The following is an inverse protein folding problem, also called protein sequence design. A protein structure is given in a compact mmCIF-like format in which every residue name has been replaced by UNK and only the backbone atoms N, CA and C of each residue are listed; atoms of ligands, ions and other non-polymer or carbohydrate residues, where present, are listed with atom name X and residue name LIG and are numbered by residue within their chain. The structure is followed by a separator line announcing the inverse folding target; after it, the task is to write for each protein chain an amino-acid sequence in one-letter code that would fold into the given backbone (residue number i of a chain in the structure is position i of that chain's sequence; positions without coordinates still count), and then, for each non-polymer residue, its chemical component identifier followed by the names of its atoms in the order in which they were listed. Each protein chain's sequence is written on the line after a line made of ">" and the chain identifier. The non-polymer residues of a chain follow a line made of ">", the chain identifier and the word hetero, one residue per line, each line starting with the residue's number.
data_IF_309244146921
#
_entry.id   IF_309244146921
#
_cell.length_a   1.000
_cell.length_b   1.000
_cell.length_c   1.000
_cell.angle_alpha   90.00
_cell.angle_beta   90.00
_cell.angle_gamma   90.00
#
_symmetry.space_group_name_H-M   'P 1'
#
loop_
_entity.id
_entity.type
_entity.pdbx_description
1 polymer ?
#
# COMPACT_ATOMS: atom_id res chain seq x y z
N UNK A 1 2.97 44.29 -17.59
CA UNK A 1 2.29 42.93 -16.97
C UNK A 1 2.62 41.17 -18.27
N UNK A 2 3.59 40.42 -17.86
CA UNK A 2 4.06 39.27 -18.39
C UNK A 2 3.45 38.42 -18.14
N UNK A 3 2.91 37.94 -18.99
CA UNK A 3 2.34 36.62 -18.98
C UNK A 3 2.73 35.26 -18.95
N UNK A 4 1.91 34.65 -17.80
CA UNK A 4 3.30 33.73 -17.33
C UNK A 4 2.55 32.34 -18.30
N UNK A 5 3.08 31.72 -19.14
CA UNK A 5 2.48 30.71 -19.94
C UNK A 5 2.30 28.81 -19.08
N UNK A 6 1.16 28.88 -18.60
CA UNK A 6 0.67 27.86 -18.36
C UNK A 6 1.23 26.73 -19.11
N UNK A 7 1.92 25.26 -19.07
CA UNK A 7 2.28 24.25 -19.54
C UNK A 7 1.19 23.27 -19.43
N UNK A 8 0.52 22.58 -20.78
CA UNK A 8 -0.60 21.90 -20.72
C UNK A 8 -0.70 20.58 -19.66
N UNK A 9 0.71 20.04 -19.27
CA UNK A 9 0.82 19.10 -18.82
C UNK A 9 1.54 19.54 -17.36
N UNK A 10 1.78 20.43 -16.84
CA UNK A 10 1.91 20.97 -15.72
C UNK A 10 1.50 20.00 -14.40
N UNK A 11 1.66 19.59 -13.63
CA UNK A 11 0.83 18.39 -12.61
C UNK A 11 1.03 20.09 -10.82
N UNK A 12 1.40 21.17 -11.00
CA UNK A 12 1.52 21.96 -9.81
C UNK A 12 1.50 23.32 -10.67
N UNK A 13 0.58 23.92 -10.29
CA UNK A 13 0.44 25.69 -10.57
C UNK A 13 1.48 26.33 -9.73
N UNK A 14 2.06 27.94 -10.06
CA UNK A 14 2.58 28.90 -9.47
C UNK A 14 1.83 29.06 -8.23
N UNK A 15 2.05 28.62 -7.32
CA UNK A 15 1.07 29.60 -6.27
C UNK A 15 2.22 30.75 -4.94
N UNK A 16 1.52 31.68 -4.77
CA UNK A 16 2.56 32.37 -4.01
C UNK A 16 1.76 31.84 -2.00
N UNK A 17 3.26 31.71 -1.30
CA UNK A 17 2.90 30.64 0.12
C UNK A 17 3.52 31.68 0.63
N UNK A 18 2.77 31.96 1.79
CA UNK A 18 3.27 32.65 2.79
C UNK A 18 3.51 32.22 4.36
N UNK A 19 4.04 32.76 5.22
CA UNK A 19 4.64 32.23 6.56
C UNK A 19 3.29 31.39 7.43
N UNK A 20 2.30 32.24 6.53
CA UNK A 20 0.85 32.08 7.36
C UNK A 20 0.26 30.63 6.99
N UNK A 21 0.70 30.63 5.58
CA UNK A 21 0.68 29.41 4.94
C UNK A 21 1.39 27.47 5.63
N UNK A 22 1.92 27.85 6.18
CA UNK A 22 2.75 26.94 6.54
C UNK A 22 2.02 25.55 7.25
N UNK A 23 0.82 25.83 7.93
CA UNK A 23 -0.02 24.91 8.40
C UNK A 23 -1.19 23.95 7.95
N UNK A 24 -1.03 24.51 6.61
CA UNK A 24 -2.30 24.49 5.94
C UNK A 24 -1.95 24.02 4.56
N UNK A 25 -3.03 23.04 3.84
CA UNK A 25 -2.42 22.31 2.22
C UNK A 25 -1.73 23.27 1.31
N UNK A 26 -2.04 24.03 1.38
CA UNK A 26 -1.83 25.47 0.26
C UNK A 26 -0.12 25.09 -0.34
N UNK A 27 0.11 25.22 -1.22
CA UNK A 27 1.50 25.22 -1.53
C UNK A 27 2.22 23.34 -1.50
N UNK A 28 1.31 22.72 -0.85
CA UNK A 28 1.68 21.58 -0.38
C UNK A 28 0.82 20.29 -1.42
N UNK A 29 1.78 18.86 -1.57
CA UNK A 29 0.63 17.69 -2.20
C UNK A 29 0.24 17.23 -1.77
N UNK A 30 -0.62 17.94 -0.17
CA UNK A 30 -1.85 17.19 0.47
C UNK A 30 -3.34 17.49 -0.72
N UNK A 31 -4.17 16.61 -0.52
CA UNK A 31 -5.53 16.67 -1.86
C UNK A 31 -6.13 17.89 -0.45
N UNK A 32 -6.88 18.79 -1.46
CA UNK A 32 -7.55 20.19 -0.99
C UNK A 32 -8.24 19.39 0.39
N UNK A 33 -8.74 19.61 1.38
CA UNK A 33 -9.88 19.64 2.32
C UNK A 33 -8.89 18.46 3.11
N UNK A 34 -8.06 18.28 2.95
CA UNK A 34 -7.46 17.01 4.18
C UNK A 34 -7.54 17.72 5.73
N UNK A 35 -7.69 16.89 6.11
CA UNK A 35 -7.98 17.23 7.80
C UNK A 35 -6.62 16.43 9.04
N UNK A 36 -6.11 15.97 8.65
CA UNK A 36 -4.98 15.92 9.24
C UNK A 36 -3.84 16.67 9.80
N UNK A 37 -2.98 16.19 10.63
CA UNK A 37 -2.27 17.09 10.96
C UNK A 37 -0.96 17.50 9.74
N UNK A 38 -0.49 18.80 9.49
CA UNK A 38 0.70 19.17 8.78
C UNK A 38 1.94 20.22 9.53
N UNK A 39 3.43 19.26 10.03
CA UNK A 39 3.74 20.21 11.00
C UNK A 39 4.08 21.39 9.63
N UNK A 40 4.31 22.40 10.49
CA UNK A 40 4.55 24.12 10.20
C UNK A 40 6.01 24.23 10.75
N UNK A 41 7.37 23.21 11.70
CA UNK A 41 8.39 23.27 11.99
C UNK A 41 9.66 22.73 11.07
N UNK A 42 10.22 23.54 9.98
CA UNK A 42 11.06 23.42 9.28
C UNK A 42 12.20 23.28 9.30
N UNK A 43 12.52 23.03 11.08
CA UNK A 43 14.09 22.41 11.67
C UNK A 43 14.75 21.10 11.40
N UNK A 44 13.67 20.26 11.20
CA UNK A 44 14.67 19.29 10.45
C UNK A 44 13.94 18.48 9.17
N UNK A 45 14.74 18.29 8.27
CA UNK A 45 14.96 18.31 7.16
C UNK A 45 13.55 16.96 7.00
N UNK A 46 13.60 15.76 7.86
CA UNK A 46 12.68 14.90 8.01
C UNK A 46 11.25 15.53 7.82
N UNK A 47 10.79 15.91 8.30
CA UNK A 47 9.29 16.74 8.69
C UNK A 47 9.44 17.99 7.87
N UNK A 48 10.14 18.52 7.02
CA UNK A 48 10.24 19.25 5.82
C UNK A 48 9.71 18.51 4.48
N UNK A 49 9.83 17.34 4.55
CA UNK A 49 9.51 16.20 3.56
C UNK A 49 8.40 15.71 3.81
N UNK A 50 8.04 15.65 5.14
CA UNK A 50 6.71 15.19 5.26
C UNK A 50 5.29 16.39 4.97
N UNK A 51 5.91 17.61 5.50
CA UNK A 51 5.45 18.59 5.36
C UNK A 51 5.04 18.97 4.11
N UNK A 52 5.81 18.42 3.18
CA UNK A 52 5.65 18.83 1.73
C UNK A 52 4.33 17.47 0.76
N UNK A 53 4.35 16.69 1.75
CA UNK A 53 3.75 15.64 0.87
C UNK A 53 4.41 14.85 -0.24
N UNK A 54 5.45 15.12 -0.77
CA UNK A 54 6.04 14.39 -2.12
C UNK A 54 5.72 13.08 -2.18
N UNK A 55 5.58 12.18 -1.24
CA UNK A 55 5.81 11.22 -1.50
C UNK A 55 4.01 10.83 -1.10
N UNK A 56 3.59 9.86 -1.90
CA UNK A 56 2.34 8.75 -1.43
C UNK A 56 2.69 7.92 -0.72
N UNK A 57 1.58 7.92 0.36
CA UNK A 57 2.04 6.92 1.31
C UNK A 57 1.61 5.68 0.86
N UNK A 58 2.67 4.58 1.24
CA UNK A 58 2.34 3.06 0.62
C UNK A 58 1.32 2.38 1.33
N UNK A 59 0.78 1.86 0.63
CA UNK A 59 -0.68 0.92 0.94
C UNK A 59 0.10 0.09 1.91
N UNK A 60 1.04 -0.58 1.86
CA UNK A 60 1.97 -1.55 2.77
C UNK A 60 1.36 -1.87 3.80
N UNK A 61 1.14 -0.44 5.00
CA UNK A 61 1.46 -0.42 6.25
C UNK A 61 -0.07 -0.91 6.44
N UNK A 62 -1.19 -0.99 5.74
CA UNK A 62 -2.89 -1.41 5.86
C UNK A 62 -2.88 -2.65 5.29
N UNK A 63 -2.05 -3.87 5.03
CA UNK A 63 -2.57 -4.97 4.70
C UNK A 63 -1.95 -5.79 6.25
N UNK A 64 -3.15 -5.96 7.11
CA UNK A 64 -2.31 -7.50 7.77
C UNK A 64 -2.19 -8.76 7.04
N UNK A 65 -1.98 -9.05 6.98
CA UNK A 65 -1.41 -10.09 5.93
C UNK A 65 -2.21 -11.43 6.05
N UNK A 66 -2.22 -11.86 7.68
CA UNK A 66 -2.59 -12.80 8.21
C UNK A 66 -4.28 -12.67 8.44
N UNK A 67 -4.82 -11.81 8.09
CA UNK A 67 -6.29 -11.31 8.32
C UNK A 67 -7.05 -11.23 7.04
N UNK A 68 -6.46 -10.51 5.76
CA UNK A 68 -6.96 -10.00 5.02
C UNK A 68 -6.76 -11.69 3.82
N UNK A 69 -5.65 -12.31 3.76
CA UNK A 69 -5.34 -13.62 3.23
C UNK A 69 -5.55 -15.03 3.99
N UNK A 70 -6.72 -15.34 3.47
CA UNK A 70 -6.92 -16.68 4.35
C UNK A 70 -7.05 -17.62 2.93
N UNK A 71 -5.42 -18.81 3.43
CA UNK A 71 -5.28 -19.50 3.03
C UNK A 71 -6.11 -21.18 2.43
N UNK A 72 -6.75 -21.02 4.38
CA UNK A 72 -7.49 -22.11 4.10
C UNK A 72 -8.57 -22.13 3.78
N UNK A 73 -9.38 -23.36 3.17
CA UNK A 73 -11.40 -23.17 2.88
C UNK A 73 -11.96 -23.01 4.27
N UNK A 74 -13.14 -22.49 4.32
CA UNK A 74 -13.85 -21.97 5.04
C UNK A 74 -14.53 -23.44 6.03
N UNK A 75 -14.30 -23.06 7.28
CA UNK A 75 -14.81 -24.70 8.35
C UNK A 75 -13.28 -25.67 8.66
N UNK A 76 -12.20 -24.90 7.95
CA UNK A 76 -10.78 -25.67 8.52
C UNK A 76 -10.69 -25.27 9.78
N UNK A 77 -11.50 -25.82 10.89
CA UNK A 77 -10.28 -26.33 11.98
C UNK A 77 -9.04 -26.57 12.70
N UNK A 78 -8.45 -26.43 11.67
CA UNK A 78 -6.58 -27.13 12.60
C UNK A 78 -5.79 -25.39 12.28
N UNK A 79 -4.36 -25.80 12.40
CA UNK A 79 -3.78 -24.48 13.13
C UNK A 79 -3.69 -23.31 11.68
N UNK A 80 -4.58 -22.25 12.54
CA UNK A 80 -3.86 -21.25 11.47
C UNK A 80 -2.93 -19.72 12.20
N UNK A 81 -1.98 -19.66 10.99
CA UNK A 81 -1.00 -18.99 11.76
C UNK A 81 -1.32 -17.44 12.11
N UNK A 82 -1.24 -17.36 13.36
CA UNK A 82 -1.62 -15.53 13.73
C UNK A 82 0.09 -14.87 13.69
N UNK A 83 1.11 -15.12 13.27
CA UNK A 83 2.28 -14.40 12.76
C UNK A 83 2.42 -14.57 11.36
N UNK A 84 3.22 -13.63 10.94
CA UNK A 84 3.23 -13.89 9.21
C UNK A 84 4.69 -14.55 8.86
N UNK A 85 5.62 -14.97 10.45
CA UNK A 85 6.83 -15.71 10.30
C UNK A 85 6.57 -17.09 10.14
N UNK A 86 5.11 -17.75 10.29
CA UNK A 86 4.69 -19.00 10.89
C UNK A 86 3.85 -19.14 9.56
N UNK A 87 3.57 -17.93 8.56
CA UNK A 87 2.86 -18.21 7.15
C UNK A 87 3.86 -18.40 6.32
N UNK A 88 3.57 -20.15 5.84
CA UNK A 88 4.40 -20.47 4.49
C UNK A 88 3.82 -20.87 3.32
N UNK A 89 2.88 -20.10 3.13
CA UNK A 89 1.85 -20.14 2.14
C UNK A 89 0.72 -20.76 2.34
N UNK A 90 0.44 -21.10 0.72
CA UNK A 90 -0.43 -22.59 0.47
C UNK A 90 0.05 -23.93 1.12
N UNK A 91 -0.90 -24.66 1.19
CA UNK A 91 -0.16 -26.19 1.52
C UNK A 91 0.89 -26.74 0.41
N UNK A 92 1.70 -27.18 1.04
CA UNK A 92 3.41 -27.35 0.16
C UNK A 92 3.12 -29.13 -0.53
N UNK A 93 3.07 -28.95 -1.59
CA UNK A 93 2.93 -30.25 -2.11
C UNK A 93 3.67 -31.60 -1.53
N UNK A 94 4.81 -31.29 -1.37
CA UNK A 94 5.26 -32.17 -0.18
C UNK A 94 4.75 -32.59 0.99
N UNK A 95 4.10 -32.22 1.54
CA UNK A 95 2.99 -32.58 2.98
C UNK A 95 1.92 -33.11 2.47
N UNK A 96 1.79 -33.66 1.42
CA UNK A 96 0.21 -33.83 0.81
C UNK A 96 0.50 -35.53 1.24
N UNK A 97 -0.86 -36.19 1.97
CA UNK A 97 -0.83 -37.16 2.08
C UNK A 97 -1.83 -38.43 1.02
N UNK A 98 -1.56 -39.57 0.52
CA UNK A 98 -1.67 -40.33 -0.02
C UNK A 98 -3.14 -40.25 -0.18
N UNK A 99 -3.85 -39.92 1.23
CA UNK A 99 -5.64 -40.02 1.04
C UNK A 99 -5.72 -38.64 0.09
N UNK A 100 -6.77 -38.63 -1.03
CA UNK A 100 -6.83 -37.58 -2.08
C UNK A 100 -5.83 -37.50 -3.05
N UNK A 101 -4.99 -38.47 -3.09
CA UNK A 101 -4.22 -38.56 -4.59
C UNK A 101 -4.73 -38.82 -5.89
N UNK A 102 -5.57 -39.66 -5.95
CA UNK A 102 -6.35 -39.95 -7.04
C UNK A 102 -6.91 -38.78 -7.94
N UNK A 103 -7.03 -37.50 -7.76
CA UNK A 103 -7.14 -36.44 -8.28
C UNK A 103 -6.18 -35.33 -8.84
N UNK A 104 -5.40 -35.65 -8.66
CA UNK A 104 -4.05 -35.21 -9.64
C UNK A 104 -3.37 -36.33 -10.51
N UNK A 105 -3.16 -36.96 -10.30
CA UNK A 105 -2.69 -38.09 -11.66
C UNK A 105 -4.14 -38.09 -12.83
N UNK A 106 -5.17 -38.01 -13.26
CA UNK A 106 -5.97 -37.68 -14.40
C UNK A 106 -5.60 -36.88 -15.23
N UNK A 107 -5.10 -35.81 -15.12
CA UNK A 107 -5.12 -34.84 -16.11
C UNK A 107 -3.70 -34.62 -16.54
N UNK A 108 -2.42 -35.17 -16.51
CA UNK A 108 -1.43 -35.65 -17.68
C UNK A 108 -1.17 -36.58 -18.39
N UNK A 109 -2.69 -37.42 -18.77
CA UNK A 109 -2.05 -38.58 -19.46
C UNK A 109 -3.47 -38.27 -20.82
N UNK A 110 -3.46 -37.32 -21.14
CA UNK A 110 -4.32 -36.95 -22.54
C UNK A 110 -3.82 -36.19 -23.51
N UNK A 111 -2.61 -36.57 -24.63
CA UNK A 111 -1.74 -36.10 -24.74
C UNK A 111 -1.10 -37.65 -25.82
N UNK A 112 -1.10 -37.86 -27.26
CA UNK A 112 -1.02 -38.80 -27.83
C UNK A 112 -0.89 -40.84 -26.98
#
# INVERSE_FOLDING_TARGET
>A
MTSLSVSRNASKLPVKVTGLDDGTTRGKAYIPGYQGFIPSNVRNPSVVSQALGKNVREASDKIIMTEIYSHNIPGYEGYQPTDSTNDKGPRQLTSSTVYGSDFAVRNTNMEN
#
